data_IF_991465695336
#
_entry.id   IF_991465695336
#
_cell.length_a   1.000
_cell.length_b   1.000
_cell.length_c   1.000
_cell.angle_alpha   90.00
_cell.angle_beta   90.00
_cell.angle_gamma   90.00
#
_symmetry.space_group_name_H-M   'P 1'
#
loop_
_entity.id
_entity.type
_entity.pdbx_description
1 polymer ?
#
# COMPACT_ATOMS: atom_id res chain seq x y z
N UNK A 1 78.31 -5.24 7.11
CA UNK A 1 77.13 -5.65 7.39
C UNK A 1 75.65 -5.16 6.68
N UNK A 2 75.43 -5.51 5.64
CA UNK A 2 74.21 -4.43 4.70
C UNK A 2 73.15 -5.37 5.43
N UNK A 3 71.67 -5.14 5.79
CA UNK A 3 70.40 -5.23 5.99
C UNK A 3 69.63 -4.18 5.04
N UNK A 4 69.21 -4.91 4.46
CA UNK A 4 68.07 -4.43 3.47
C UNK A 4 66.76 -4.61 3.95
N UNK A 5 66.21 -3.78 4.42
CA UNK A 5 64.62 -3.89 4.89
C UNK A 5 63.56 -3.30 3.68
N UNK A 6 63.06 -4.27 2.87
CA UNK A 6 61.73 -4.46 2.01
C UNK A 6 60.15 -4.06 2.51
N UNK A 7 59.93 -2.82 2.55
CA UNK A 7 58.07 -3.04 3.15
C UNK A 7 57.89 -3.17 2.20
N UNK A 8 57.00 -4.19 2.00
CA UNK A 8 55.87 -4.66 0.92
C UNK A 8 54.43 -4.08 1.65
N UNK A 9 54.13 -3.16 1.05
CA UNK A 9 52.40 -2.15 1.13
C UNK A 9 51.26 -3.65 0.84
N UNK A 10 50.55 -3.90 1.82
CA UNK A 10 49.71 -4.43 1.48
C UNK A 10 48.15 -3.69 1.63
N UNK A 11 47.89 -3.30 0.08
CA UNK A 11 46.70 -2.46 -0.38
C UNK A 11 45.20 -3.33 -0.12
N UNK A 12 44.65 -3.17 1.47
CA UNK A 12 43.52 -3.92 1.46
C UNK A 12 42.31 -3.27 0.58
N UNK A 13 42.18 -4.14 -0.31
CA UNK A 13 40.56 -3.35 -1.67
C UNK A 13 39.46 -3.77 0.03
N UNK A 14 38.58 -2.49 0.29
CA UNK A 14 37.17 -2.60 0.84
C UNK A 14 36.66 -2.51 -0.19
N UNK A 15 36.11 -3.74 -0.08
CA UNK A 15 35.09 -4.06 -1.21
C UNK A 15 33.49 -3.52 -1.06
N UNK A 16 33.36 -2.73 -1.35
CA UNK A 16 31.52 -1.68 -1.12
C UNK A 16 30.91 -2.80 -1.81
N UNK A 17 30.28 -3.51 -0.79
CA UNK A 17 29.15 -4.43 -0.78
C UNK A 17 27.67 -3.59 -0.56
N UNK A 18 27.36 -3.47 -2.07
CA UNK A 18 26.07 -3.21 -1.72
C UNK A 18 25.22 -3.57 -0.48
N UNK A 19 24.41 -1.84 0.24
CA UNK A 19 23.81 -2.81 1.55
C UNK A 19 22.44 -2.64 0.80
N UNK A 20 22.08 -3.90 0.60
CA UNK A 20 20.35 -3.98 0.49
C UNK A 20 19.61 -3.53 2.18
N UNK A 21 18.57 -2.09 2.55
CA UNK A 21 18.24 -1.83 3.18
C UNK A 21 17.12 -2.69 3.86
N UNK A 22 16.79 -3.32 4.79
CA UNK A 22 15.84 -4.22 5.17
C UNK A 22 14.14 -3.70 4.95
N UNK A 23 13.27 -4.04 4.73
CA UNK A 23 12.13 -3.79 5.47
C UNK A 23 11.94 -3.16 6.50
N UNK A 24 11.28 -1.84 6.76
CA UNK A 24 10.92 -1.04 7.90
C UNK A 24 9.65 -1.53 8.23
N UNK A 25 8.96 -1.86 7.42
CA UNK A 25 7.80 -2.65 7.58
C UNK A 25 7.40 -3.62 8.46
N UNK A 26 5.99 -4.17 9.58
CA UNK A 26 6.03 -5.12 10.37
C UNK A 26 4.62 -5.91 10.00
N UNK A 27 4.60 -7.23 10.31
CA UNK A 27 3.15 -7.77 9.49
C UNK A 27 2.29 -7.52 11.06
N UNK A 28 1.04 -6.81 10.54
CA UNK A 28 -0.27 -6.26 11.14
C UNK A 28 -1.30 -7.21 11.00
N UNK A 29 -2.07 -7.81 11.75
CA UNK A 29 -3.53 -8.67 11.28
C UNK A 29 -4.30 -7.57 12.44
N UNK A 30 -5.47 -6.68 11.10
CA UNK A 30 -6.31 -6.17 11.75
C UNK A 30 -7.58 -7.14 11.83
N UNK A 31 -7.96 -7.17 12.99
CA UNK A 31 -9.20 -7.69 13.37
C UNK A 31 -10.43 -7.54 12.91
N UNK A 32 -10.73 -6.11 12.70
CA UNK A 32 -12.10 -5.95 11.89
C UNK A 32 -12.29 -6.35 10.82
N UNK A 33 -11.38 -6.38 9.82
CA UNK A 33 -11.24 -6.64 8.16
C UNK A 33 -10.61 -8.45 7.78
N UNK A 34 -10.13 -8.59 9.22
CA UNK A 34 -9.59 -9.83 9.18
C UNK A 34 -8.01 -10.31 7.78
N UNK A 35 -7.42 -8.92 7.31
CA UNK A 35 -6.41 -9.35 6.50
C UNK A 35 -5.03 -9.09 7.30
N UNK A 36 -4.77 -10.05 7.02
CA UNK A 36 -2.91 -9.63 7.47
C UNK A 36 -2.30 -8.67 6.50
N UNK A 37 -2.05 -7.78 7.06
CA UNK A 37 -0.88 -6.48 6.36
C UNK A 37 0.13 -6.61 6.21
N UNK A 38 0.79 -5.59 5.86
CA UNK A 38 2.31 -5.27 6.35
C UNK A 38 2.24 -4.13 6.49
N UNK A 39 2.31 -3.80 8.09
CA UNK A 39 2.08 -2.07 8.39
C UNK A 39 3.56 -1.10 8.62
N UNK A 40 3.65 0.26 7.98
CA UNK A 40 4.48 0.91 8.15
C UNK A 40 3.68 2.08 9.03
N UNK A 41 4.04 2.75 10.19
CA UNK A 41 3.81 3.89 10.71
C UNK A 41 4.79 4.95 10.24
N UNK A 42 4.32 6.17 9.95
CA UNK A 42 4.82 7.02 9.36
C UNK A 42 5.16 8.08 10.27
N UNK A 43 5.76 8.84 10.73
CA UNK A 43 5.93 9.71 11.63
C UNK A 43 5.51 11.38 10.56
N UNK A 44 4.33 11.66 10.90
CA UNK A 44 4.32 13.00 10.44
C UNK A 44 4.61 14.32 11.04
N UNK A 45 4.60 14.25 12.40
CA UNK A 45 5.09 15.22 13.34
C UNK A 45 6.11 14.34 14.45
N UNK A 46 6.62 15.12 15.07
CA UNK A 46 7.69 14.54 16.28
C UNK A 46 6.44 14.07 16.72
N UNK A 47 6.69 12.56 17.21
CA UNK A 47 6.31 11.53 18.27
C UNK A 47 4.10 10.90 17.92
N UNK A 48 4.21 11.70 16.32
CA UNK A 48 2.53 11.40 16.03
C UNK A 48 2.51 10.51 14.40
N UNK A 49 2.06 9.54 14.46
CA UNK A 49 1.90 8.66 13.12
C UNK A 49 0.82 8.46 12.42
N UNK A 50 1.13 8.23 11.37
CA UNK A 50 -0.12 7.66 10.15
C UNK A 50 0.25 5.89 9.99
N UNK A 51 -0.66 5.15 9.74
CA UNK A 51 -0.64 3.73 9.72
C UNK A 51 -0.77 4.09 8.03
N UNK A 52 0.64 3.12 7.57
CA UNK A 52 -0.02 2.60 5.83
C UNK A 52 0.65 0.86 5.62
N UNK A 53 -0.39 0.38 5.39
CA UNK A 53 -0.51 -1.51 5.49
C UNK A 53 -1.15 -1.59 3.78
N UNK A 54 -0.35 -2.22 3.59
CA UNK A 54 -0.66 -3.13 2.30
C UNK A 54 -1.04 -4.89 2.71
N UNK A 55 -2.60 -5.34 2.19
CA UNK A 55 -2.51 -6.88 2.05
C UNK A 55 -2.56 -6.99 0.44
N UNK A 56 -1.84 -8.28 0.37
CA UNK A 56 -2.39 -9.47 -1.55
C UNK A 56 -2.59 -10.20 -1.08
N UNK A 57 -2.99 -10.89 -2.25
CA UNK A 57 -3.27 -12.21 -2.82
C UNK A 57 -1.70 -13.33 -2.17
N UNK A 58 -2.40 -14.26 -1.76
CA UNK A 58 -1.15 -15.07 -1.63
C UNK A 58 -0.74 -16.08 -2.74
N UNK A 59 -1.59 -16.18 -3.72
CA UNK A 59 -1.53 -16.62 -5.24
C UNK A 59 -1.22 -15.50 -6.06
N UNK A 60 -0.56 -14.40 -5.36
CA UNK A 60 0.07 -13.38 -6.75
C UNK A 60 1.29 -13.83 -7.12
N UNK A 61 1.33 -13.92 -8.27
CA UNK A 61 2.14 -14.40 -9.14
C UNK A 61 3.73 -12.99 -9.51
N UNK A 62 4.81 -13.31 -9.58
CA UNK A 62 5.72 -12.14 -9.41
C UNK A 62 5.99 -12.04 -11.00
N UNK A 63 5.93 -10.73 -11.61
CA UNK A 63 5.69 -10.47 -12.96
C UNK A 63 4.52 -10.18 -13.43
N UNK A 64 3.57 -10.74 -13.04
CA UNK A 64 2.13 -10.41 -13.33
C UNK A 64 1.67 -9.44 -12.36
N UNK A 65 0.68 -8.80 -12.81
CA UNK A 65 -0.79 -8.17 -11.54
C UNK A 65 -1.32 -8.46 -10.94
N UNK A 66 -1.88 -7.52 -9.59
CA UNK A 66 -2.43 -8.51 -8.98
C UNK A 66 -3.09 -7.26 -8.25
N UNK A 67 -4.58 -7.80 -7.31
CA UNK A 67 -5.39 -6.84 -6.63
C UNK A 67 -4.35 -6.78 -5.54
N UNK A 68 -4.59 -5.36 -4.56
CA UNK A 68 -3.99 -5.20 -3.39
C UNK A 68 -4.73 -4.59 -2.58
N UNK A 69 -4.98 -4.92 -1.32
CA UNK A 69 -6.06 -3.66 -0.22
C UNK A 69 -4.86 -2.63 0.35
N UNK A 70 -4.93 -1.24 0.19
CA UNK A 70 -4.48 -0.55 0.98
C UNK A 70 -5.58 0.06 2.11
N UNK A 71 -4.79 -0.21 3.29
CA UNK A 71 -5.69 0.75 4.43
C UNK A 71 -4.63 1.68 5.05
N UNK A 72 -4.84 2.92 5.30
CA UNK A 72 -4.51 4.31 5.85
C UNK A 72 -5.27 4.60 7.00
N UNK A 73 -4.65 4.60 8.26
CA UNK A 73 -5.10 5.10 9.24
C UNK A 73 -4.31 6.39 10.12
N UNK A 74 -5.17 7.49 10.14
CA UNK A 74 -4.84 8.98 10.27
C UNK A 74 -5.75 9.37 11.49
N UNK A 75 -4.65 10.30 12.21
CA UNK A 75 -5.10 11.24 12.81
C UNK A 75 -6.39 12.08 12.13
N UNK A 76 -7.62 12.23 12.85
CA UNK A 76 -9.06 13.38 12.55
C UNK A 76 -7.97 14.63 12.23
N UNK A 77 -7.34 15.30 12.52
CA UNK A 77 -7.06 16.96 12.00
C UNK A 77 -5.87 16.53 10.90
N UNK A 78 -5.68 15.49 10.11
CA UNK A 78 -5.18 14.70 8.53
C UNK A 78 -6.22 15.22 7.72
N UNK A 79 -5.86 16.41 6.80
CA UNK A 79 -6.27 16.70 6.05
C UNK A 79 -6.65 15.51 5.08
N UNK A 80 -5.23 15.36 4.30
CA UNK A 80 -5.19 13.82 3.63
C UNK A 80 -4.47 13.55 3.34
N UNK A 81 -4.25 12.35 2.80
CA UNK A 81 -2.88 11.53 3.18
C UNK A 81 -2.99 10.83 1.49
N UNK A 82 -1.43 11.19 0.91
CA UNK A 82 -1.05 10.45 -0.13
C UNK A 82 -0.71 9.05 0.56
N UNK A 83 -0.19 7.83 -0.91
CA UNK A 83 -0.04 6.59 -0.73
C UNK A 83 0.75 7.01 -2.45
N UNK A 84 1.89 6.43 -2.69
CA UNK A 84 2.91 6.13 -3.78
C UNK A 84 3.25 5.00 -3.98
N UNK A 85 2.69 3.71 -4.81
CA UNK A 85 2.55 2.64 -5.09
C UNK A 85 3.93 2.46 -5.72
N UNK A 86 4.67 3.41 -6.34
CA UNK A 86 6.42 3.14 -6.50
C UNK A 86 7.52 4.23 -6.37
N UNK A 87 6.96 4.75 -5.25
CA UNK A 87 7.82 5.41 -4.19
C UNK A 87 8.49 6.64 -4.88
N UNK A 88 7.60 7.18 -5.21
CA UNK A 88 7.74 8.72 -5.45
C UNK A 88 6.29 9.55 -5.62
N UNK A 89 5.97 10.53 -6.22
CA UNK A 89 5.63 11.26 -6.74
C UNK A 89 4.81 11.03 -8.23
N UNK A 90 6.14 11.08 -9.16
CA UNK A 90 5.73 11.31 -10.12
C UNK A 90 6.01 10.09 -11.12
N UNK A 91 4.98 9.57 -12.26
CA UNK A 91 4.99 8.38 -12.89
C UNK A 91 4.55 6.82 -12.14
N UNK A 92 3.87 7.05 -11.20
CA UNK A 92 3.36 5.80 -10.46
C UNK A 92 2.05 5.86 -10.19
N UNK A 93 0.78 5.10 -9.81
CA UNK A 93 0.02 5.38 -8.87
C UNK A 93 0.26 6.05 -7.66
N UNK A 94 -1.23 6.85 -7.45
CA UNK A 94 -0.87 7.56 -6.51
C UNK A 94 -1.81 7.56 -5.72
N UNK A 95 -2.58 6.86 -4.74
CA UNK A 95 -3.42 7.31 -3.86
C UNK A 95 -3.98 8.34 -2.91
N UNK A 96 -4.52 9.08 -3.01
CA UNK A 96 -5.31 9.80 -2.22
C UNK A 96 -6.25 9.95 -1.06
N UNK A 97 -5.99 9.53 0.43
CA UNK A 97 -7.08 9.14 1.23
C UNK A 97 -7.93 10.53 2.11
N UNK A 98 -8.48 10.49 2.48
CA UNK A 98 -9.07 11.26 3.70
C UNK A 98 -10.51 10.78 3.97
N UNK A 99 -11.14 11.86 5.31
CA UNK A 99 -12.59 11.77 5.65
C UNK A 99 -13.18 13.17 5.24
N UNK A 100 -14.03 12.80 4.66
CA UNK A 100 -14.55 13.74 3.99
C UNK A 100 -16.22 13.63 5.43
N UNK A 101 -16.17 14.34 6.38
CA UNK A 101 -16.73 14.26 6.99
C UNK A 101 -16.70 13.08 7.76
N UNK A 102 -18.02 12.29 7.77
CA UNK A 102 -18.14 11.30 8.61
C UNK A 102 -17.32 9.68 7.08
N UNK A 103 -17.53 10.32 6.20
CA UNK A 103 -17.36 9.50 4.97
C UNK A 103 -15.90 9.45 4.44
N UNK A 104 -15.55 8.35 4.32
CA UNK A 104 -13.85 8.04 3.71
C UNK A 104 -13.89 8.10 2.35
N UNK A 105 -12.97 8.50 1.60
CA UNK A 105 -12.97 8.92 0.30
C UNK A 105 -11.15 8.39 0.30
N UNK A 106 -11.13 8.05 -0.99
CA UNK A 106 -9.98 7.67 -1.45
C UNK A 106 -10.03 7.68 -3.46
N UNK A 107 -9.10 8.80 -3.73
CA UNK A 107 -8.79 9.22 -4.82
C UNK A 107 -7.71 8.45 -5.60
N UNK A 108 -7.68 8.16 -6.98
CA UNK A 108 -6.83 7.53 -7.37
C UNK A 108 -6.06 8.99 -8.32
N UNK A 109 -4.81 8.47 -8.77
CA UNK A 109 -4.36 10.04 -9.01
C UNK A 109 -2.76 9.71 -9.78
N UNK A 110 -2.26 10.54 -10.50
CA UNK A 110 -0.91 10.17 -11.38
C UNK A 110 -0.58 12.03 -12.03
N UNK A 111 0.88 12.17 -11.35
CA UNK A 111 1.10 12.79 -11.71
C UNK A 111 2.59 12.81 -12.53
N UNK A 112 2.67 13.94 -13.90
CA UNK A 112 3.71 13.65 -14.57
C UNK A 112 5.21 14.27 -14.35
N UNK A 113 4.63 15.57 -13.85
CA UNK A 113 5.82 16.16 -13.03
C UNK A 113 5.01 16.67 -11.77
N UNK A 114 5.82 17.44 -10.81
CA UNK A 114 6.04 17.70 -9.77
C UNK A 114 5.03 18.57 -9.55
N UNK A 115 3.74 18.89 -10.13
CA UNK A 115 2.38 19.51 -10.18
C UNK A 115 1.40 18.64 -9.06
N UNK A 116 -0.27 19.33 -9.28
CA UNK A 116 -1.11 18.93 -8.76
C UNK A 116 -1.48 17.14 -9.08
N UNK A 117 -1.56 16.62 -8.60
CA UNK A 117 -1.95 15.40 -8.84
C UNK A 117 -3.59 15.02 -9.88
N UNK A 118 -3.60 14.87 -10.73
CA UNK A 118 -4.85 14.76 -11.39
C UNK A 118 -5.42 12.72 -11.71
N UNK A 119 -6.30 12.80 -11.89
CA UNK A 119 -7.46 12.11 -11.89
C UNK A 119 -6.60 10.53 -13.24
N UNK A 120 -6.29 9.44 -11.93
CA UNK A 120 -5.79 8.25 -12.87
C UNK A 120 -6.92 7.57 -12.97
N UNK A 121 -7.26 6.79 -14.22
CA UNK A 121 -7.95 5.76 -14.49
C UNK A 121 -7.07 4.18 -14.91
N UNK A 122 -5.84 4.36 -14.97
CA UNK A 122 -4.85 2.78 -14.83
C UNK A 122 -4.88 2.17 -13.77
N UNK A 123 -5.85 3.04 -12.49
CA UNK A 123 -6.08 2.19 -11.23
C UNK A 123 -7.61 2.25 -10.64
N UNK A 124 -8.22 1.38 -10.10
CA UNK A 124 -9.70 1.71 -9.54
C UNK A 124 -9.60 1.72 -7.88
N UNK A 125 -10.12 2.03 -7.14
CA UNK A 125 -10.35 1.84 -5.73
C UNK A 125 -11.65 1.96 -5.32
N UNK A 126 -11.95 0.58 -4.11
CA UNK A 126 -13.49 0.18 -3.96
C UNK A 126 -13.18 0.28 -2.71
N UNK A 127 -13.49 1.13 -1.76
CA UNK A 127 -13.72 1.32 -0.51
C UNK A 127 -14.51 -0.30 -0.11
N UNK A 128 -13.84 -0.90 1.26
CA UNK A 128 -14.28 -1.96 1.75
C UNK A 128 -15.07 -1.09 2.89
N UNK A 129 -16.07 -0.81 2.88
CA UNK A 129 -17.12 -0.14 3.62
C UNK A 129 -16.74 -0.58 5.18
N UNK A 130 -17.20 -1.60 5.60
CA UNK A 130 -16.95 -2.63 6.88
C UNK A 130 -15.59 -2.46 7.63
N UNK A 131 -14.60 -2.05 6.72
CA UNK A 131 -12.96 -2.41 7.16
C UNK A 131 -12.69 -0.41 7.16
N UNK A 132 -13.91 0.26 7.10
CA UNK A 132 -13.45 1.55 7.10
C UNK A 132 -14.12 2.23 8.24
N UNK A 133 -13.38 3.11 8.67
CA UNK A 133 -14.01 3.92 9.64
C UNK A 133 -13.45 5.73 9.89
N UNK A 134 -14.71 6.59 10.54
CA UNK A 134 -14.64 7.52 10.97
C UNK A 134 -15.02 7.62 12.38
N UNK A 135 -13.79 8.35 13.19
CA UNK A 135 -14.42 8.64 14.50
C UNK A 135 -13.79 9.83 15.09
N UNK A 136 -13.79 9.82 16.38
CA UNK A 136 -13.59 11.42 16.99
C UNK A 136 -11.88 11.16 17.32
N UNK A 137 -11.23 10.59 16.91
CA UNK A 137 -9.97 10.61 17.01
C UNK A 137 -8.99 10.24 15.88
N UNK A 138 -9.50 9.58 15.10
CA UNK A 138 -9.12 8.80 13.85
C UNK A 138 -10.06 8.26 12.41
N UNK A 139 -9.78 8.89 11.43
CA UNK A 139 -10.46 8.28 9.98
C UNK A 139 -9.35 7.02 9.67
N UNK A 140 -10.25 5.79 9.12
CA UNK A 140 -9.56 4.66 8.65
C UNK A 140 -9.98 4.54 7.26
N UNK A 141 -9.53 4.37 6.56
CA UNK A 141 -9.71 4.42 4.90
C UNK A 141 -8.75 2.64 4.53
N UNK A 142 -9.91 1.91 3.82
CA UNK A 142 -9.62 0.59 3.86
C UNK A 142 -9.98 0.26 1.94
N UNK A 143 -9.14 0.47 1.43
CA UNK A 143 -9.62 0.53 0.01
C UNK A 143 -9.35 -0.84 -0.99
N UNK A 144 -9.66 -1.94 -1.44
CA UNK A 144 -9.23 -2.38 -2.95
C UNK A 144 -9.03 -1.67 -3.70
N UNK A 145 -7.75 -1.94 -4.06
CA UNK A 145 -6.90 -1.33 -5.50
C UNK A 145 -7.02 -2.41 -6.59
N UNK A 146 -7.65 -1.87 -7.75
CA UNK A 146 -7.12 -3.08 -9.11
C UNK A 146 -6.01 -1.99 -9.65
N UNK A 147 -5.25 -2.56 -10.28
CA UNK A 147 -4.51 -1.94 -11.55
C UNK A 147 -3.00 -0.98 -10.49
N UNK A 148 -2.85 -0.93 -9.18
CA UNK A 148 -2.10 -0.27 -8.28
C UNK A 148 -0.65 -0.93 -8.83
N UNK A 149 -0.41 -2.65 -8.67
CA UNK A 149 0.69 -3.27 -8.93
C UNK A 149 1.14 -2.88 -10.13
N UNK A 150 0.52 -2.54 -10.96
CA UNK A 150 1.59 -2.90 -12.48
C UNK A 150 0.52 -1.36 -13.41
N UNK A 151 1.83 -0.47 -14.02
CA UNK A 151 2.22 0.44 -14.75
C UNK A 151 3.03 1.00 -15.66
N UNK A 152 2.65 1.73 -16.69
CA UNK A 152 3.45 1.92 -17.22
C UNK A 152 4.58 3.60 -16.83
N UNK A 153 5.71 2.99 -16.32
CA UNK A 153 6.91 4.06 -15.46
C UNK A 153 7.55 4.54 -16.44
N UNK A 154 8.50 4.97 -15.92
CA UNK A 154 9.81 6.17 -17.03
C UNK A 154 10.70 5.07 -17.81
N UNK A 155 11.08 3.82 -17.53
CA UNK A 155 11.72 3.21 -18.23
C UNK A 155 11.07 1.93 -19.27
N UNK A 156 9.58 1.67 -18.95
CA UNK A 156 9.03 0.61 -19.06
C UNK A 156 7.98 0.18 -18.10
N UNK A 157 7.16 -0.84 -17.99
CA UNK A 157 6.07 -1.11 -17.38
C UNK A 157 6.95 -2.19 -15.98
N UNK A 158 6.34 -1.41 -14.98
CA UNK A 158 6.91 -1.36 -13.72
C UNK A 158 5.51 -2.44 -13.07
N UNK A 159 5.57 -3.79 -12.20
CA UNK A 159 5.15 -4.79 -12.18
C UNK A 159 6.04 -4.95 -10.72
N UNK A 160 5.08 -4.87 -9.52
CA UNK A 160 5.18 -5.24 -7.88
C UNK A 160 5.74 -6.54 -7.82
N UNK A 161 6.53 -7.14 -7.53
CA UNK A 161 7.12 -8.43 -6.85
C UNK A 161 6.50 -8.51 -5.87
N UNK A 162 5.37 -9.65 -5.46
CA UNK A 162 4.72 -10.19 -4.56
C UNK A 162 5.03 -10.79 -3.22
N UNK A 163 6.59 -11.27 -3.95
CA UNK A 163 7.68 -12.07 -2.69
C UNK A 163 8.92 -11.33 -2.14
N UNK A 164 8.86 -10.03 -2.70
CA UNK A 164 9.67 -9.13 -2.38
C UNK A 164 9.64 -7.91 -1.22
N UNK A 165 11.04 -7.11 -1.31
CA UNK A 165 10.41 -5.63 -0.78
C UNK A 165 10.54 -4.85 -1.95
N UNK A 166 9.55 -3.57 -2.03
CA UNK A 166 9.33 -1.99 -2.75
C UNK A 166 9.37 -1.42 -1.85
N UNK A 167 10.00 -0.02 -2.64
CA UNK A 167 9.83 1.54 -1.86
C UNK A 167 8.46 2.04 -2.06
N UNK A 168 7.81 2.17 -1.30
CA UNK A 168 6.90 3.17 -1.00
C UNK A 168 6.89 4.29 -0.22
N UNK A 169 5.96 5.13 -0.86
CA UNK A 169 6.33 6.56 -0.31
C UNK A 169 5.13 7.10 0.30
N UNK A 170 4.80 7.76 0.98
CA UNK A 170 3.60 8.86 1.61
C UNK A 170 3.98 10.03 1.51
N UNK A 171 2.41 10.96 1.74
CA UNK A 171 2.76 12.39 1.60
C UNK A 171 1.44 12.51 2.81
N UNK A 172 1.63 13.83 3.50
CA UNK A 172 0.74 13.85 4.39
C UNK A 172 0.08 15.78 4.43
N UNK A 173 -1.13 16.16 4.46
CA UNK A 173 -1.14 17.72 4.63
C UNK A 173 -2.37 17.81 5.74
N UNK A 174 -2.29 18.96 6.89
CA UNK A 174 -3.30 19.27 7.76
C UNK A 174 -4.64 20.08 6.60
N UNK A 175 -3.91 20.24 5.68
CA UNK A 175 -5.05 21.29 4.51
C UNK A 175 -6.41 19.87 4.22
N UNK A 176 -7.12 20.15 4.61
CA UNK A 176 -8.29 19.84 3.83
C UNK A 176 -8.57 19.60 2.23
N UNK A 177 -8.92 18.70 1.68
CA UNK A 177 -9.22 18.88 0.39
C UNK A 177 -10.39 19.86 0.08
N UNK A 178 -10.57 20.68 -1.34
CA UNK A 178 -12.03 21.61 -1.54
C UNK A 178 -13.16 20.99 -1.30
N UNK A 179 -12.99 19.69 -1.61
CA UNK A 179 -14.71 19.26 -1.39
C UNK A 179 -14.35 17.79 -1.25
N UNK A 180 -15.59 17.49 -1.29
CA UNK A 180 -15.76 15.79 -1.26
C UNK A 180 -15.47 14.84 -1.92
N UNK A 181 -15.69 14.99 -3.41
CA UNK A 181 -15.34 14.01 -4.28
C UNK A 181 -14.04 13.65 -4.19
N UNK A 182 -13.52 12.43 -4.67
CA UNK A 182 -12.52 12.05 -5.25
C UNK A 182 -11.56 13.28 -6.04
N UNK A 183 -12.64 13.92 -6.67
CA UNK A 183 -11.46 14.66 -7.82
C UNK A 183 -11.34 15.94 -7.47
N UNK A 184 -11.53 16.14 -5.88
CA UNK A 184 -11.40 17.40 -4.91
C UNK A 184 -10.14 17.89 -5.36
N UNK A 185 -9.26 19.57 -5.91
CA UNK A 185 -8.52 19.92 -5.70
C UNK A 185 -7.28 19.75 -4.11
N UNK A 186 -6.26 19.26 -4.38
CA UNK A 186 -5.50 19.37 -2.73
C UNK A 186 -4.12 20.38 -2.83
N UNK A 187 -3.99 20.64 -2.07
CA UNK A 187 -2.69 21.63 -1.58
C UNK A 187 -1.51 20.67 -1.41
N UNK A 188 -0.26 21.08 -2.00
CA UNK A 188 0.76 20.65 -1.70
C UNK A 188 1.12 19.95 -0.16
N UNK A 189 1.50 18.71 0.15
CA UNK A 189 2.41 18.04 1.49
C UNK A 189 2.52 19.03 2.27
N UNK A 190 2.78 19.01 3.59
CA UNK A 190 3.29 19.54 4.93
C UNK A 190 4.93 18.46 4.80
N UNK A 191 4.48 17.47 4.63
CA UNK A 191 5.47 16.32 5.22
C UNK A 191 5.19 15.22 3.61
N UNK A 192 6.42 14.27 3.89
CA UNK A 192 6.78 13.13 2.74
C UNK A 192 8.14 12.48 3.51
N UNK A 193 8.06 11.10 2.93
CA UNK A 193 8.97 10.18 2.86
C UNK A 193 8.77 9.07 2.61
N UNK A 194 9.78 8.12 2.33
CA UNK A 194 9.86 7.00 1.57
C UNK A 194 9.89 5.88 2.71
N UNK A 195 9.55 4.66 2.61
CA UNK A 195 9.95 3.68 3.28
C UNK A 195 9.99 1.91 2.47
N UNK A 196 11.00 1.22 2.80
CA UNK A 196 10.98 -0.36 2.03
C UNK A 196 9.78 -1.18 3.37
N UNK A 197 9.08 -1.36 2.11
CA UNK A 197 7.94 -2.70 2.63
C UNK A 197 7.59 -4.08 1.89
N UNK A 198 8.10 -4.77 3.02
CA UNK A 198 7.98 -6.10 2.75
C UNK A 198 6.64 -6.58 1.84
N UNK A 199 6.56 -6.74 1.22
CA UNK A 199 4.51 -7.71 0.67
C UNK A 199 4.73 -9.12 0.80
N UNK A 200 5.67 -9.82 1.26
CA UNK A 200 5.29 -11.36 1.34
C UNK A 200 4.62 -11.41 2.19
N UNK A 201 4.97 -10.51 3.25
CA UNK A 201 4.86 -10.46 4.81
C UNK A 201 3.18 -10.22 4.80
N UNK A 202 1.94 -9.72 3.98
CA UNK A 202 0.67 -9.57 3.61
C UNK A 202 -0.33 -9.92 2.68
N UNK A 203 0.55 -11.37 2.79
CA UNK A 203 0.18 -12.09 1.91
C UNK A 203 -1.47 -13.10 2.46
N UNK A 204 -2.01 -12.90 2.00
CA UNK A 204 -4.08 -13.47 2.18
C UNK A 204 -4.17 -14.28 1.16
N UNK A 205 -4.47 -16.10 2.08
CA UNK A 205 -4.82 -16.93 1.22
C UNK A 205 -6.08 -16.57 1.08
N UNK A 206 -6.97 -16.18 1.87
CA UNK A 206 -8.46 -15.91 1.83
C UNK A 206 -9.11 -14.57 1.39
N UNK A 207 -8.03 -14.34 0.51
CA UNK A 207 -7.71 -12.06 -0.36
C UNK A 207 -9.48 -12.31 -0.72
N UNK A 208 -9.65 -13.13 -1.44
CA UNK A 208 -10.98 -12.84 -2.42
C UNK A 208 -12.58 -12.82 -1.61
N UNK A 209 -12.54 -13.79 -0.29
CA UNK A 209 -13.63 -13.86 0.47
C UNK A 209 -13.31 -12.41 1.43
N UNK A 210 -12.44 -11.60 1.97
CA UNK A 210 -11.97 -11.05 3.13
C UNK A 210 -12.50 -9.89 2.24
N UNK A 211 -12.04 -9.84 1.01
CA UNK A 211 -12.36 -8.40 0.33
C UNK A 211 -13.78 -8.36 -0.29
N UNK A 212 -14.26 -9.49 -0.18
CA UNK A 212 -16.06 -9.39 -0.34
C UNK A 212 -16.62 -9.01 0.60
N UNK A 213 -16.86 -9.80 1.20
CA UNK A 213 -17.66 -9.73 3.08
C UNK A 213 -17.67 -7.74 3.19
N UNK A 214 -16.50 -7.00 2.90
CA UNK A 214 -16.64 -5.62 2.96
C UNK A 214 -17.31 -4.87 1.90
N UNK A 215 -17.38 -5.52 1.07
CA UNK A 215 -18.01 -4.80 0.00
C UNK A 215 -19.67 -4.84 0.12
N UNK A 216 -20.01 -5.30 0.94
CA UNK A 216 -22.06 -5.53 1.15
C UNK A 216 -21.99 -4.95 2.20
N UNK A 217 -23.47 -3.69 1.89
CA UNK A 217 -24.22 -3.10 2.88
C UNK A 217 -25.30 -3.89 2.97
N UNK A 218 -25.62 -5.22 2.35
CA UNK A 218 -26.61 -6.25 2.85
C UNK A 218 -26.34 -7.12 2.89
N UNK A 219 -27.15 -8.01 4.58
CA UNK A 219 -27.14 -8.79 5.00
C UNK A 219 -27.44 -10.69 4.16
N UNK A 220 -27.70 -10.26 3.22
CA UNK A 220 -28.02 -11.07 2.36
C UNK A 220 -27.16 -11.88 1.41
N UNK A 221 -26.10 -11.06 0.79
CA UNK A 221 -24.97 -11.69 0.01
C UNK A 221 -23.61 -12.02 0.49
N UNK A 222 -23.59 -12.31 1.90
CA UNK A 222 -22.61 -13.05 2.41
C UNK A 222 -22.44 -14.14 1.94
N UNK A 223 -23.93 -14.86 1.99
CA UNK A 223 -24.00 -16.35 1.79
C UNK A 223 -23.90 -16.67 -0.03
N UNK A 224 -24.36 -15.32 -0.91
CA UNK A 224 -24.33 -15.27 -2.20
C UNK A 224 -22.30 -15.43 -2.74
N UNK A 225 -21.82 -14.46 -1.72
CA UNK A 225 -20.23 -14.50 -1.98
C UNK A 225 -19.31 -15.53 -1.79
N UNK A 226 -19.93 -16.47 -0.48
CA UNK A 226 -19.82 -17.84 0.14
C UNK A 226 -20.23 -18.85 -1.11
N UNK A 227 -21.04 -18.61 -1.71
CA UNK A 227 -21.66 -19.73 -2.41
C UNK A 227 -20.94 -19.83 -4.04
N UNK A 228 -21.01 -18.45 -4.31
CA UNK A 228 -19.95 -18.38 -5.69
C UNK A 228 -18.50 -18.68 -5.76
N UNK A 229 -17.79 -18.43 -4.68
CA UNK A 229 -16.29 -18.62 -4.33
C UNK A 229 -16.48 -20.45 -4.41
N UNK A 230 -17.66 -20.83 -3.68
CA UNK A 230 -18.11 -22.67 -3.71
C UNK A 230 -18.21 -23.17 -5.10
N UNK A 231 -18.99 -22.05 -6.00
CA UNK A 231 -18.97 -22.38 -7.44
C UNK A 231 -18.21 -22.50 -8.13
N UNK A 232 -16.60 -21.73 -7.95
CA UNK A 232 -15.85 -21.75 -8.65
C UNK A 232 -14.52 -22.48 -8.58
N UNK A 233 -15.02 -22.86 -7.36
CA UNK A 233 -13.62 -23.85 -6.72
C UNK A 233 -13.68 -25.04 -7.17
N UNK A 234 -14.42 -25.81 -7.74
CA UNK A 234 -15.23 -26.98 -8.28
C UNK A 234 -15.06 -28.16 -7.39
N UNK A 235 -15.40 -29.52 -7.76
CA UNK A 235 -15.47 -30.28 -7.19
C UNK A 235 -14.45 -31.29 -6.77
N UNK A 236 -12.90 -31.08 -6.30
CA UNK A 236 -12.16 -31.95 -6.07
C UNK A 236 -11.71 -31.80 -4.81
N UNK A 237 -11.86 -31.87 -4.02
CA UNK A 237 -11.55 -31.50 -1.99
C UNK A 237 -12.87 -32.33 -1.23
N UNK A 238 -14.14 -33.08 -1.89
CA UNK A 238 -14.39 -33.87 -1.07
C UNK A 238 -13.98 -35.39 -1.21
N UNK A 239 -12.53 -36.07 -1.11
CA UNK A 239 -12.89 -37.41 -0.58
C UNK A 239 -10.81 -37.14 -0.04
N UNK A 240 -10.92 -37.04 1.28
CA UNK A 240 -10.04 -38.12 1.94
C UNK A 240 -10.18 -37.48 3.49
N UNK A 241 -10.78 -38.23 4.08
CA UNK A 241 -10.91 -38.38 5.65
C UNK A 241 -11.00 -37.69 6.66
#
# INVERSE_FOLDING_TARGET
>A
MHWKSSFAYAVALLGLAPTTEAANSVVFRDAQSGFTFTSFDAEIQIGRYMAYRVAIPANAVPGQPYDAVLQVVAPIDAGWAGFAWGGGMTRNPLAVNWASGSTPVVSSRWASTRVMPTAYSGATYQILSRASSVNGTHWKVTALCKGCTSWAGSSGTVVLNPAGETRFAFAYSRVKPSGTSPDATITVHSVQNTWMHDLNGGKNANFDELRCIHLLTFPDYATFCAAILRLVAGPEHRFLL
#
